data_IF_244230573910
#
_entry.id   IF_244230573910
#
_cell.length_a   1.000
_cell.length_b   1.000
_cell.length_c   1.000
_cell.angle_alpha   90.00
_cell.angle_beta   90.00
_cell.angle_gamma   90.00
#
_symmetry.space_group_name_H-M   'P 1'
#
loop_
_entity.id
_entity.type
_entity.pdbx_description
1 polymer ?
#
# COMPACT_ATOMS: atom_id res chain seq x y z
N UNK A 1 -5.03 -0.58 -31.30
CA UNK A 1 -5.57 -0.32 -29.62
C UNK A 1 -4.72 0.68 -28.82
N UNK A 2 -5.70 1.68 -28.42
CA UNK A 2 -5.58 2.46 -27.59
C UNK A 2 -4.43 2.64 -26.46
N UNK A 3 -3.45 3.28 -26.46
CA UNK A 3 -2.68 3.31 -25.03
C UNK A 3 -3.74 3.43 -24.07
N UNK A 4 -2.96 2.94 -22.87
CA UNK A 4 -3.75 2.75 -21.32
C UNK A 4 -3.61 4.18 -20.78
N UNK A 5 -4.69 4.46 -20.00
CA UNK A 5 -4.56 5.38 -19.11
C UNK A 5 -4.09 6.20 -18.54
N UNK A 6 -2.77 5.07 -17.68
CA UNK A 6 -1.79 5.82 -16.92
C UNK A 6 -0.25 4.95 -17.63
N UNK A 7 -0.04 5.12 -18.99
CA UNK A 7 0.77 5.24 -19.49
C UNK A 7 1.84 5.61 -19.05
N UNK A 8 3.19 5.53 -19.13
CA UNK A 8 4.68 6.39 -18.75
C UNK A 8 4.72 6.83 -16.56
N UNK A 9 3.60 6.75 -16.15
CA UNK A 9 3.70 7.11 -14.70
C UNK A 9 4.23 5.81 -13.98
N UNK A 10 4.93 6.30 -13.61
CA UNK A 10 5.95 5.20 -11.88
C UNK A 10 5.33 5.34 -10.81
N UNK A 11 4.84 4.38 -9.99
CA UNK A 11 4.29 4.57 -8.86
C UNK A 11 5.36 3.79 -8.07
N UNK A 12 5.84 3.80 -6.85
CA UNK A 12 6.85 3.24 -6.51
C UNK A 12 5.57 2.76 -4.64
N UNK A 13 5.35 1.51 -4.42
CA UNK A 13 4.19 1.29 -3.51
C UNK A 13 5.53 0.96 -2.16
N UNK A 14 4.71 1.31 -1.26
CA UNK A 14 6.05 0.66 -0.31
C UNK A 14 4.87 0.49 1.27
N UNK A 15 3.91 -0.81 0.91
CA UNK A 15 2.87 -0.89 1.59
C UNK A 15 2.87 -2.94 2.24
N UNK A 16 1.85 -3.14 3.20
CA UNK A 16 1.21 -4.14 3.77
C UNK A 16 -0.67 -4.74 3.14
N UNK A 17 -0.57 -5.15 3.22
CA UNK A 17 -2.30 -5.88 3.87
C UNK A 17 -2.76 -5.55 2.28
N UNK A 18 -3.83 -4.24 2.34
CA UNK A 18 -5.13 -4.26 1.82
C UNK A 18 -5.04 -3.14 0.83
N UNK A 19 -5.01 -2.29 1.50
CA UNK A 19 -5.52 -0.75 1.62
C UNK A 19 -4.72 0.06 0.23
N UNK A 20 -3.35 0.00 0.30
CA UNK A 20 -1.69 0.89 -0.90
C UNK A 20 -2.24 -0.14 -1.76
N UNK A 21 -1.84 -1.81 -1.31
CA UNK A 21 -1.79 -2.48 -2.17
C UNK A 21 -3.18 -3.19 -3.27
N UNK A 22 -4.49 -2.27 -3.26
CA UNK A 22 -5.21 -2.67 -3.79
C UNK A 22 -5.25 -1.35 -5.06
N UNK A 23 -5.00 0.03 -3.93
CA UNK A 23 -4.98 1.42 -4.83
C UNK A 23 -3.67 0.84 -5.70
N UNK A 24 -2.28 0.23 -5.77
CA UNK A 24 -1.38 0.17 -6.34
C UNK A 24 -1.72 -1.09 -7.61
N UNK A 25 -3.28 -1.89 -7.69
CA UNK A 25 -3.36 -2.98 -8.34
C UNK A 25 -4.23 -2.26 -9.26
N UNK A 26 -5.11 -1.30 -8.69
CA UNK A 26 -5.78 -0.58 -9.86
C UNK A 26 -4.99 0.47 -10.80
N UNK A 27 -3.56 1.14 -10.02
CA UNK A 27 -3.14 2.16 -11.06
C UNK A 27 -2.48 1.28 -12.10
N UNK A 28 -1.74 0.18 -11.83
CA UNK A 28 -1.02 -0.95 -12.54
C UNK A 28 -2.63 -1.68 -13.65
N UNK A 29 -3.54 -1.79 -13.28
CA UNK A 29 -4.38 -2.09 -13.95
C UNK A 29 -4.39 -0.81 -14.80
N UNK A 30 -4.60 0.17 -15.08
CA UNK A 30 -4.98 1.07 -15.57
C UNK A 30 -3.32 2.18 -16.68
N UNK A 31 -2.33 0.95 -16.28
CA UNK A 31 -1.25 1.20 -17.45
C UNK A 31 -0.01 2.11 -16.59
N UNK A 32 -0.26 2.39 -15.24
CA UNK A 32 1.21 2.40 -14.63
C UNK A 32 2.02 1.45 -14.42
N UNK A 33 3.32 1.88 -14.70
CA UNK A 33 4.32 0.70 -13.58
C UNK A 33 4.82 0.75 -12.19
N UNK A 34 3.78 0.31 -11.56
CA UNK A 34 3.93 -0.15 -10.27
C UNK A 34 5.02 -1.12 -9.82
N UNK A 35 5.86 -0.14 -9.09
CA UNK A 35 6.86 -1.39 -8.24
C UNK A 35 6.80 -1.28 -6.64
N UNK A 36 6.64 -2.22 -6.13
CA UNK A 36 6.54 -2.95 -5.04
C UNK A 36 7.63 -2.91 -4.38
N UNK A 37 7.89 -2.24 -3.07
CA UNK A 37 8.75 -2.21 -2.05
C UNK A 37 8.17 -3.30 -0.98
N UNK A 38 8.79 -4.53 -0.91
CA UNK A 38 9.16 -5.28 0.41
C UNK A 38 9.94 -5.53 1.10
N UNK A 39 9.89 -5.48 2.84
CA UNK A 39 11.47 -6.20 3.14
C UNK A 39 11.94 -7.82 3.05
N UNK A 40 13.15 -7.33 3.34
CA UNK A 40 13.85 -8.54 2.81
C UNK A 40 12.70 -10.13 3.54
N UNK A 41 12.64 -10.64 2.65
CA UNK A 41 11.85 -12.26 2.89
C UNK A 41 10.42 -11.73 3.10
N UNK A 42 10.08 -10.88 2.15
CA UNK A 42 8.62 -10.71 2.21
C UNK A 42 7.76 -9.57 3.48
N UNK A 43 7.02 -9.14 3.53
CA UNK A 43 6.09 -9.05 4.85
C UNK A 43 4.85 -9.76 4.98
N UNK A 44 4.55 -9.71 6.37
CA UNK A 44 3.68 -10.56 6.74
C UNK A 44 1.94 -10.90 6.04
N UNK A 45 1.57 -10.35 4.78
CA UNK A 45 1.06 -10.81 3.84
C UNK A 45 1.85 -11.79 2.53
N UNK A 46 2.37 -12.01 2.34
CA UNK A 46 2.99 -12.67 1.81
C UNK A 46 3.04 -14.30 2.59
N UNK A 47 2.41 -14.42 3.84
CA UNK A 47 2.29 -15.44 4.02
C UNK A 47 0.71 -15.89 4.27
N UNK A 48 -0.41 -14.90 4.47
CA UNK A 48 -1.40 -14.89 4.90
C UNK A 48 -2.32 -16.11 3.88
N UNK A 49 -3.15 -16.54 4.46
CA UNK A 49 -4.25 -17.42 4.07
C UNK A 49 -5.54 -16.68 2.75
N UNK A 50 -5.70 -17.31 1.83
CA UNK A 50 -5.74 -19.13 1.43
C UNK A 50 -4.00 -18.82 1.01
N UNK A 51 -3.54 -19.53 1.16
CA UNK A 51 -2.53 -20.59 0.15
C UNK A 51 -2.60 -21.09 -0.53
N UNK A 52 -1.83 -21.54 -1.73
CA UNK A 52 -1.79 -22.30 -2.87
C UNK A 52 -0.92 -24.23 -2.47
N UNK A 53 -0.64 -24.65 -3.38
CA UNK A 53 -0.72 -26.02 -3.37
C UNK A 53 0.90 -25.92 -2.83
N UNK A 54 1.49 -24.73 -3.41
CA UNK A 54 3.02 -24.48 -3.08
C UNK A 54 3.23 -23.70 -2.03
N UNK A 55 2.36 -23.64 -1.13
CA UNK A 55 2.31 -22.15 0.15
C UNK A 55 2.41 -21.03 0.04
N UNK A 56 2.04 -20.75 -1.19
CA UNK A 56 1.97 -19.31 -1.85
C UNK A 56 0.95 -18.65 -1.58
N UNK A 57 0.64 -17.59 -0.75
CA UNK A 57 -0.35 -16.62 -0.11
C UNK A 57 -1.13 -15.99 -1.71
N UNK A 58 -2.28 -16.64 -2.42
CA UNK A 58 -3.31 -16.76 -2.97
C UNK A 58 -3.89 -15.02 -3.04
N UNK A 59 -3.85 -14.17 -1.64
CA UNK A 59 -4.15 -13.09 -0.85
C UNK A 59 -3.29 -11.91 -2.14
N UNK A 60 -1.97 -12.02 -1.45
CA UNK A 60 -0.90 -11.49 -1.92
C UNK A 60 -0.86 -11.31 -3.41
N UNK A 61 -1.01 -12.64 -4.15
CA UNK A 61 -0.58 -12.74 -5.40
C UNK A 61 -1.61 -11.73 -6.12
N UNK A 62 -3.13 -11.83 -5.83
CA UNK A 62 -4.18 -11.57 -6.37
C UNK A 62 -3.92 -9.76 -6.06
N UNK A 63 -3.63 -9.04 -5.42
CA UNK A 63 -3.26 -7.76 -4.87
C UNK A 63 -2.31 -7.41 -5.48
N UNK A 64 -1.24 -7.76 -6.11
CA UNK A 64 -0.25 -7.48 -6.50
C UNK A 64 0.43 -7.90 -8.12
N UNK A 65 -0.49 -8.52 -8.60
CA UNK A 65 -0.71 -8.56 -10.42
C UNK A 65 -0.02 -7.96 -10.75
N UNK A 66 0.61 -7.61 -12.06
CA UNK A 66 1.03 -6.67 -12.59
C UNK A 66 2.01 -5.71 -12.10
N UNK A 67 2.19 -5.90 -11.08
CA UNK A 67 3.41 -5.23 -10.17
C UNK A 67 5.02 -5.37 -10.55
N UNK A 68 5.95 -4.87 -10.66
CA UNK A 68 7.29 -5.08 -10.06
C UNK A 68 7.42 -5.17 -8.50
N UNK A 69 8.04 -6.25 -8.14
CA UNK A 69 8.61 -6.27 -6.85
C UNK A 69 9.87 -6.52 -6.65
N UNK A 70 10.59 -5.57 -5.58
CA UNK A 70 11.67 -5.79 -5.04
C UNK A 70 11.77 -5.93 -3.68
N UNK A 71 12.74 -6.47 -2.98
CA UNK A 71 13.14 -6.51 -1.35
C UNK A 71 14.22 -5.57 -1.32
N UNK A 72 13.65 -4.48 -0.25
CA UNK A 72 14.73 -3.78 0.15
C UNK A 72 14.92 -3.84 1.65
N UNK A 73 16.54 -4.08 2.37
CA UNK A 73 16.42 -3.52 3.87
C UNK A 73 16.10 -2.04 4.39
N UNK A 74 15.05 -1.59 4.47
CA UNK A 74 14.89 -0.22 5.30
C UNK A 74 14.95 -0.02 6.12
N UNK A 75 15.79 -0.99 7.40
CA UNK A 75 15.98 -0.95 8.50
C UNK A 75 17.44 -0.15 8.31
N UNK A 76 18.38 -0.86 7.09
CA UNK A 76 19.52 -0.09 7.03
C UNK A 76 19.51 1.27 6.68
N UNK A 77 20.89 2.21 6.51
CA UNK A 77 20.87 3.20 5.77
C UNK A 77 20.98 3.23 4.62
N UNK A 78 21.88 1.99 3.88
CA UNK A 78 22.01 1.84 2.36
C UNK A 78 20.56 1.53 1.72
N UNK A 79 19.70 0.86 2.10
CA UNK A 79 18.32 0.43 2.16
C UNK A 79 17.40 1.45 1.52
N UNK A 80 17.13 2.34 2.88
CA UNK A 80 16.03 3.82 3.00
C UNK A 80 16.87 4.60 1.77
N UNK A 81 18.27 4.76 1.93
CA UNK A 81 19.12 5.82 0.40
C UNK A 81 18.71 5.14 -0.81
N UNK A 82 18.37 3.48 -1.05
CA UNK A 82 17.96 3.19 -2.19
C UNK A 82 16.58 3.50 -2.33
N UNK A 83 15.75 3.39 -1.54
CA UNK A 83 13.79 3.30 -1.38
C UNK A 83 14.06 4.84 -1.70
N UNK A 84 14.83 6.10 -1.41
CA UNK A 84 14.60 7.51 -1.46
C UNK A 84 14.44 7.45 -2.76
N UNK A 85 15.75 6.75 -3.61
CA UNK A 85 16.37 6.93 -5.27
C UNK A 85 15.23 6.72 -5.92
N UNK A 86 14.68 5.45 -5.27
CA UNK A 86 13.79 4.64 -5.91
C UNK A 86 12.47 5.72 -6.18
N UNK A 87 12.11 6.07 -4.91
CA UNK A 87 10.85 7.36 -4.88
C UNK A 87 11.19 8.12 -5.96
N UNK A 88 12.21 9.24 -5.47
CA UNK A 88 12.87 10.28 -6.30
C UNK A 88 12.67 10.08 -8.14
N UNK A 89 13.56 8.49 -8.36
CA UNK A 89 13.71 8.87 -9.75
C UNK A 89 12.39 8.70 -10.68
N UNK A 90 11.12 9.25 -10.25
CA UNK A 90 9.83 9.22 -11.24
C UNK A 90 10.07 10.31 -11.61
N UNK A 91 8.70 10.88 -13.38
CA UNK A 91 8.12 12.35 -13.68
C UNK A 91 6.90 12.00 -13.45
N UNK A 92 6.22 12.33 -12.66
CA UNK A 92 6.52 12.93 -11.44
C UNK A 92 6.78 11.79 -10.58
N UNK A 93 7.71 11.79 -9.27
CA UNK A 93 7.38 10.74 -8.21
C UNK A 93 6.31 10.88 -7.66
N UNK A 94 6.10 9.53 -7.77
CA UNK A 94 4.42 9.29 -7.17
C UNK A 94 4.82 8.25 -5.89
N UNK A 95 4.46 8.29 -4.66
CA UNK A 95 4.84 7.39 -3.53
C UNK A 95 3.35 6.84 -2.83
N UNK A 96 3.32 5.72 -2.92
CA UNK A 96 2.09 5.32 -2.29
C UNK A 96 2.56 4.35 -1.23
N UNK A 97 2.02 4.84 0.15
CA UNK A 97 1.99 3.77 1.17
C UNK A 97 0.99 3.93 2.31
N UNK A 98 1.09 2.96 3.35
CA UNK A 98 -0.23 2.61 4.30
C UNK A 98 0.73 2.32 5.48
N UNK A 99 2.30 2.41 5.16
CA UNK A 99 2.96 1.96 6.14
C UNK A 99 3.18 3.37 7.02
N UNK A 100 3.70 3.06 8.47
CA UNK A 100 4.04 4.70 9.23
C UNK A 100 5.16 4.92 8.58
N UNK A 101 5.79 6.26 7.48
CA UNK A 101 7.02 6.79 6.96
C UNK A 101 7.32 8.04 7.56
N UNK A 102 8.49 8.40 8.08
CA UNK A 102 8.85 9.83 9.10
C UNK A 102 10.56 9.94 8.59
N UNK A 103 11.44 10.78 9.08
CA UNK A 103 12.34 11.05 8.32
C UNK A 103 12.85 11.27 7.11
N UNK A 104 13.85 10.84 6.83
CA UNK A 104 14.40 10.51 5.34
C UNK A 104 13.32 10.40 4.09
N UNK A 105 12.23 9.49 4.44
CA UNK A 105 11.68 8.85 3.84
C UNK A 105 10.03 9.46 4.01
N UNK A 106 9.95 10.44 5.00
CA UNK A 106 8.46 11.23 5.07
C UNK A 106 8.51 12.81 3.95
N UNK A 107 6.91 12.48 4.29
CA UNK A 107 6.93 13.94 2.99
C UNK A 107 7.89 14.87 2.80
N UNK A 108 7.82 16.19 4.16
CA UNK A 108 8.90 16.97 4.59
C UNK A 108 10.41 16.48 3.58
N UNK A 109 10.66 15.88 3.86
CA UNK A 109 11.91 15.39 3.39
C UNK A 109 12.52 15.45 1.81
N UNK A 110 11.20 14.23 1.42
CA UNK A 110 11.27 13.82 0.24
C UNK A 110 10.85 15.29 -0.82
N UNK A 111 9.82 16.21 -0.30
CA UNK A 111 9.27 16.99 -1.17
C UNK A 111 10.11 18.19 -0.74
N UNK A 112 11.41 18.32 -0.20
CA UNK A 112 12.40 19.15 -0.31
C UNK A 112 13.38 18.77 -1.36
N UNK A 113 14.21 17.69 -1.86
CA UNK A 113 14.83 17.61 -2.61
C UNK A 113 13.69 17.36 -3.81
N UNK A 114 11.91 17.01 -4.11
CA UNK A 114 11.49 17.34 -5.50
C UNK A 114 10.33 17.76 -4.88
N UNK A 115 9.97 19.14 -5.55
CA UNK A 115 8.77 19.46 -5.46
C UNK A 115 7.83 19.16 -6.20
N UNK A 116 8.36 18.48 -7.01
CA UNK A 116 6.64 17.92 -7.60
C UNK A 116 6.46 16.08 -7.13
N UNK A 117 6.65 15.98 -5.89
CA UNK A 117 6.75 15.04 -5.44
C UNK A 117 4.81 14.65 -5.07
N UNK A 118 4.40 13.61 -5.95
CA UNK A 118 2.76 13.35 -5.44
C UNK A 118 2.92 12.14 -3.93
N UNK A 119 2.67 11.94 -3.35
CA UNK A 119 2.78 11.46 -1.81
C UNK A 119 1.22 11.02 -1.52
N UNK A 120 0.84 9.84 -1.49
CA UNK A 120 -0.62 9.18 -0.76
C UNK A 120 -0.28 8.05 0.66
N UNK A 121 -0.27 8.79 1.28
CA UNK A 121 -0.11 7.94 2.82
C UNK A 121 -1.65 7.83 3.16
N UNK A 122 -2.04 6.29 3.51
CA UNK A 122 -3.11 5.40 3.91
C UNK A 122 -2.84 5.86 5.63
N UNK A 123 -3.37 6.45 6.18
CA UNK A 123 -3.38 6.41 8.04
C UNK A 123 -4.93 5.22 8.14
N UNK A 124 -4.96 4.39 8.91
CA UNK A 124 -6.39 3.98 9.87
C UNK A 124 -6.64 4.86 10.67
N UNK A 125 -6.07 6.49 11.32
CA UNK A 125 -6.69 7.40 11.58
C UNK A 125 -6.40 9.05 11.80
N UNK A 126 -7.28 9.83 11.86
CA UNK A 126 -6.82 11.08 11.55
C UNK A 126 -5.27 11.71 12.80
N UNK A 127 -5.63 11.31 13.82
CA UNK A 127 -4.43 11.41 14.96
C UNK A 127 -3.05 10.53 14.83
N UNK A 128 -3.01 9.72 13.66
CA UNK A 128 -2.12 9.13 13.35
C UNK A 128 -2.07 7.41 14.04
N UNK A 129 -2.89 7.47 15.22
CA UNK A 129 -2.94 6.33 15.84
C UNK A 129 -3.15 5.33 14.79
N UNK A 130 -2.83 3.96 15.55
CA UNK A 130 -3.43 2.75 14.77
C UNK A 130 -4.94 2.52 14.63
N UNK A 131 -5.18 2.17 13.77
CA UNK A 131 -6.50 1.92 13.22
C UNK A 131 -6.79 0.53 12.17
N UNK A 132 -7.26 -0.05 12.33
CA UNK A 132 -8.12 -0.94 11.25
C UNK A 132 -9.70 -1.05 10.98
N UNK A 133 -10.02 -1.63 9.92
CA UNK A 133 -11.14 -1.47 9.47
C UNK A 133 -12.18 -2.61 10.89
N UNK A 134 -11.98 -3.25 11.70
CA UNK A 134 -12.44 -3.87 12.75
C UNK A 134 -12.58 -3.22 13.15
N UNK A 135 -11.63 -1.69 13.94
CA UNK A 135 -11.92 -0.53 15.15
C UNK A 135 -12.80 0.44 14.69
N UNK A 136 -12.12 0.89 13.31
CA UNK A 136 -12.86 2.21 13.04
C UNK A 136 -14.56 1.63 12.78
N UNK A 137 -15.08 0.44 11.89
CA UNK A 137 -16.38 0.40 11.96
C UNK A 137 -17.17 0.40 13.01
N UNK A 138 -16.41 -0.16 14.15
CA UNK A 138 -17.04 -0.03 15.62
C UNK A 138 -17.24 1.10 16.27
N UNK A 139 -16.09 2.39 15.55
CA UNK A 139 -16.01 3.65 15.96
C UNK A 139 -17.10 4.43 15.43
N UNK A 140 -17.81 4.47 13.91
CA UNK A 140 -18.02 4.95 13.46
C UNK A 140 -19.81 4.08 13.28
N UNK A 141 -19.59 3.44 14.51
CA UNK A 141 -21.32 2.58 14.81
C UNK A 141 -21.80 1.83 13.73
N UNK A 142 -20.88 1.49 12.51
CA UNK A 142 -21.42 0.64 11.31
C UNK A 142 -21.99 -0.82 11.55
N UNK A 143 -21.34 -1.16 12.37
CA UNK A 143 -21.83 -2.55 13.25
C UNK A 143 -23.86 -2.03 13.69
N UNK A 144 -23.78 -1.14 14.14
CA UNK A 144 -25.51 -1.12 14.16
C UNK A 144 -26.38 -1.15 13.56
N UNK A 145 -26.01 -0.36 12.67
CA UNK A 145 -26.73 -0.71 11.11
C UNK A 145 -26.37 -1.97 9.89
N UNK A 146 -25.86 -2.84 10.21
CA UNK A 146 -25.72 -4.05 9.86
C UNK A 146 -26.35 -5.23 10.62
N UNK A 147 -27.06 -6.49 9.87
CA UNK A 147 -27.43 -7.45 10.51
C UNK A 147 -29.06 -7.56 10.28
N UNK A 148 -29.52 -8.14 11.20
CA UNK A 148 -30.66 -7.98 11.77
C UNK A 148 -31.42 -7.35 12.86
N UNK A 149 -30.95 -6.18 13.35
CA UNK A 149 -31.05 -5.00 14.48
C UNK A 149 -31.39 -5.59 15.52
N UNK A 150 -31.07 -7.13 15.88
CA UNK A 150 -31.11 -7.56 17.25
C UNK A 150 -29.82 -7.76 17.57
N UNK A 151 -28.55 -7.81 17.16
CA UNK A 151 -27.20 -7.85 17.62
C UNK A 151 -26.20 -6.87 16.46
N UNK A 152 -25.82 -6.16 17.10
CA UNK A 152 -24.91 -5.28 16.11
C UNK A 152 -23.57 -6.38 15.42
N UNK A 153 -23.50 -6.24 14.69
CA UNK A 153 -22.59 -7.37 13.29
C UNK A 153 -21.52 -6.37 12.45
N UNK A 154 -20.30 -6.82 13.25
CA UNK A 154 -19.11 -6.07 12.43
C UNK A 154 -18.84 -7.03 11.49
N UNK A 155 -18.28 -6.12 9.77
CA UNK A 155 -17.92 -6.77 9.38
C UNK A 155 -16.32 -6.46 8.66
N UNK A 156 -15.58 -7.41 8.29
CA UNK A 156 -14.42 -7.21 7.73
C UNK A 156 -14.55 -6.81 6.54
N UNK A 157 -14.52 -4.76 6.30
CA UNK A 157 -14.31 -4.89 4.80
C UNK A 157 -13.44 -4.92 4.20
N UNK A 158 -13.38 -6.15 3.22
CA UNK A 158 -12.36 -6.38 2.32
C UNK A 158 -11.92 -4.96 1.68
N UNK A 159 -10.67 -4.49 1.87
CA UNK A 159 -10.46 -3.53 0.78
C UNK A 159 -11.31 -3.44 -0.88
N UNK A 160 -12.52 -3.26 -0.73
CA UNK A 160 -13.35 -3.24 -1.78
C UNK A 160 -12.92 -2.21 -2.82
#
# INVERSE_FOLDING_TARGET
MSEPLLAGLRVVEFSAFVAAPSAGLTLAQLGAEVIRVDPIGGNIDHTRAPLNAQGASLYWANLNRGKRSVEIDVRSAAGRALLRRLILGGEPPVFLTNLGVDGELGFESLAAEHPGLIMVQLAGSPDGGNAVDYTVNCAAGFPLVTGDGAVPVNHVLPAW
#
